data_IF_866274521769
#
_entry.id   IF_866274521769
#
_cell.length_a   1.000
_cell.length_b   1.000
_cell.length_c   1.000
_cell.angle_alpha   90.00
_cell.angle_beta   90.00
_cell.angle_gamma   90.00
#
_symmetry.space_group_name_H-M   'P 1'
#
loop_
_entity.id
_entity.type
_entity.pdbx_description
1 polymer ?
#
# COMPACT_ATOMS: atom_id res chain seq x y z
N UNK A 1 8.03 -31.36 -3.35
CA UNK A 1 7.10 -31.84 -4.45
C UNK A 1 6.01 -30.67 -5.01
N UNK A 2 6.35 -29.43 -4.99
CA UNK A 2 4.86 -28.83 -5.62
C UNK A 2 4.60 -28.84 -7.31
N UNK A 3 4.66 -30.15 -7.40
CA UNK A 3 3.87 -30.24 -8.83
C UNK A 3 2.32 -29.87 -8.98
N UNK A 4 2.52 -28.90 -8.53
CA UNK A 4 0.96 -28.23 -8.93
C UNK A 4 0.92 -27.20 -9.52
N UNK A 5 0.89 -27.35 -10.54
CA UNK A 5 0.64 -26.53 -12.01
C UNK A 5 0.90 -24.78 -12.08
N UNK A 6 2.64 -24.62 -12.22
CA UNK A 6 2.64 -23.50 -11.87
C UNK A 6 2.23 -22.27 -12.74
N UNK A 7 0.81 -22.30 -13.56
CA UNK A 7 0.26 -21.50 -13.94
C UNK A 7 -0.99 -21.04 -13.00
N UNK A 8 -1.22 -21.50 -11.60
CA UNK A 8 -1.92 -21.07 -10.77
C UNK A 8 -2.44 -19.88 -10.60
N UNK A 9 -0.91 -19.50 -9.95
CA UNK A 9 -0.70 -17.58 -9.31
C UNK A 9 -1.18 -16.84 -10.66
N UNK A 10 -0.44 -16.57 -11.60
CA UNK A 10 -0.70 -16.02 -12.80
C UNK A 10 -2.63 -16.24 -13.06
N UNK A 11 -2.87 -17.30 -13.44
CA UNK A 11 -3.86 -17.40 -13.62
C UNK A 11 -4.90 -16.71 -12.64
N UNK A 12 -4.74 -17.20 -11.20
CA UNK A 12 -5.76 -16.26 -10.33
C UNK A 12 -5.81 -14.68 -10.45
N UNK A 13 -4.34 -14.15 -10.58
CA UNK A 13 -4.03 -12.69 -10.60
C UNK A 13 -4.63 -12.02 -12.02
N UNK A 14 -4.51 -12.65 -12.60
CA UNK A 14 -5.54 -12.37 -14.50
C UNK A 14 -6.93 -12.56 -14.04
N UNK A 15 -7.61 -13.12 -13.72
CA UNK A 15 -8.87 -13.79 -12.98
C UNK A 15 -9.10 -12.36 -11.84
N UNK A 16 -8.38 -12.32 -11.16
CA UNK A 16 -9.03 -10.92 -10.53
C UNK A 16 -9.40 -9.89 -10.88
N UNK A 17 -8.48 -9.72 -11.77
CA UNK A 17 -7.63 -8.29 -12.59
C UNK A 17 -9.43 -8.30 -14.11
N UNK A 18 -9.07 -9.69 -14.40
CA UNK A 18 -10.74 -9.30 -15.36
C UNK A 18 -11.97 -9.10 -14.67
N UNK A 19 -12.16 -9.85 -13.64
CA UNK A 19 -13.20 -9.68 -12.49
C UNK A 19 -13.44 -8.38 -12.78
N UNK A 20 -12.32 -7.89 -11.67
CA UNK A 20 -12.59 -6.33 -11.50
C UNK A 20 -12.87 -5.89 -12.76
N UNK A 21 -12.56 -5.32 -13.79
CA UNK A 21 -13.02 -4.98 -15.00
C UNK A 21 -14.07 -5.20 -15.38
N UNK A 22 -14.47 -6.52 -15.48
CA UNK A 22 -16.15 -6.85 -15.68
C UNK A 22 -16.84 -6.13 -14.62
N UNK A 23 -16.82 -5.56 -13.50
CA UNK A 23 -17.52 -5.13 -12.46
C UNK A 23 -17.63 -3.89 -12.65
N UNK A 24 -16.13 -3.10 -13.21
CA UNK A 24 -16.27 -1.97 -13.51
C UNK A 24 -16.95 -1.53 -14.31
N UNK A 25 -16.84 -1.69 -16.11
CA UNK A 25 -17.37 -2.53 -17.29
C UNK A 25 -19.05 -2.06 -16.92
N UNK A 26 -19.50 -3.24 -16.30
CA UNK A 26 -20.78 -3.81 -16.14
C UNK A 26 -21.31 -2.69 -15.56
N UNK A 27 -20.88 -2.47 -14.27
CA UNK A 27 -21.20 -1.14 -13.34
C UNK A 27 -21.41 0.01 -14.24
N UNK A 28 -20.68 0.38 -15.17
CA UNK A 28 -20.37 1.68 -15.76
C UNK A 28 -21.53 1.93 -17.12
N UNK A 29 -21.60 0.49 -17.09
CA UNK A 29 -23.01 0.35 -18.51
C UNK A 29 -24.25 0.37 -17.72
N UNK A 30 -24.38 -0.06 -16.15
CA UNK A 30 -25.71 -0.23 -15.73
C UNK A 30 -26.20 0.96 -15.03
N UNK A 31 -25.05 1.79 -14.85
CA UNK A 31 -25.19 2.95 -13.93
C UNK A 31 -26.59 4.08 -14.88
N UNK A 32 -27.28 4.61 -13.95
CA UNK A 32 -27.81 5.90 -14.84
C UNK A 32 -27.11 6.77 -14.83
N UNK A 33 -26.88 7.05 -15.99
CA UNK A 33 -26.56 8.42 -16.87
C UNK A 33 -27.13 10.23 -16.41
N UNK A 34 -27.82 9.50 -15.48
CA UNK A 34 -29.32 10.66 -15.57
C UNK A 34 -28.13 12.20 -15.75
N UNK A 35 -28.43 13.16 -16.39
CA UNK A 35 -27.64 14.33 -17.20
C UNK A 35 -26.65 14.67 -16.00
N UNK A 36 -25.30 14.15 -16.31
CA UNK A 36 -24.05 14.59 -15.96
C UNK A 36 -23.45 15.77 -16.36
N UNK A 37 -23.74 16.12 -17.30
CA UNK A 37 -23.73 17.42 -17.85
C UNK A 37 -24.12 18.68 -17.71
N UNK A 38 -25.12 18.63 -17.31
CA UNK A 38 -25.92 19.79 -16.47
C UNK A 38 -26.34 19.81 -14.96
N UNK A 39 -26.39 19.25 -13.86
CA UNK A 39 -25.97 19.78 -12.59
C UNK A 39 -24.25 19.87 -12.25
N UNK A 40 -23.89 21.42 -12.40
CA UNK A 40 -22.45 21.78 -11.93
C UNK A 40 -22.54 21.25 -10.35
N UNK A 41 -23.23 20.80 -9.24
CA UNK A 41 -23.18 20.26 -7.90
C UNK A 41 -22.42 18.67 -8.23
N UNK A 42 -23.03 18.08 -9.23
CA UNK A 42 -22.52 16.76 -9.32
C UNK A 42 -21.10 16.17 -9.80
N UNK A 43 -20.26 17.41 -9.85
CA UNK A 43 -18.75 17.24 -10.15
C UNK A 43 -18.18 18.14 -9.28
N UNK A 44 -18.83 18.96 -8.20
CA UNK A 44 -18.40 19.26 -6.99
C UNK A 44 -17.47 18.79 -6.30
N UNK A 45 -16.64 19.10 -5.31
CA UNK A 45 -15.89 18.23 -3.81
C UNK A 45 -16.90 18.55 -3.26
N UNK A 46 -16.96 17.44 -2.61
CA UNK A 46 -17.83 17.34 -1.35
C UNK A 46 -17.29 18.57 -0.42
N UNK A 47 -17.83 19.18 -0.06
CA UNK A 47 -17.69 20.40 1.10
C UNK A 47 -19.16 20.23 2.07
N UNK A 48 -19.67 19.21 2.63
CA UNK A 48 -20.90 19.48 3.23
C UNK A 48 -22.32 20.70 2.41
N UNK A 49 -22.19 20.91 1.07
CA UNK A 49 -23.45 21.38 0.53
C UNK A 49 -22.45 23.25 -0.07
N UNK A 50 -21.26 23.45 0.86
CA UNK A 50 -20.77 24.85 0.65
C UNK A 50 -19.52 24.73 -0.52
N UNK A 51 -19.52 25.87 -1.09
CA UNK A 51 -18.27 26.41 -2.47
C UNK A 51 -17.19 26.41 -1.62
N UNK A 52 -16.18 25.44 -1.10
CA UNK A 52 -14.98 25.81 -0.59
C UNK A 52 -13.75 25.87 -2.20
N UNK A 53 -13.28 27.51 -2.14
CA UNK A 53 -11.97 27.57 -2.62
C UNK A 53 -11.27 26.18 -2.71
N UNK A 54 -10.38 25.69 -3.80
CA UNK A 54 -9.38 24.43 -3.41
C UNK A 54 -8.09 25.64 -2.56
N UNK A 55 -7.72 24.73 -2.07
CA UNK A 55 -6.61 24.80 -1.19
C UNK A 55 -6.04 23.95 -0.84
N UNK A 56 -4.98 24.01 -1.14
CA UNK A 56 -3.85 23.23 -1.12
C UNK A 56 -3.38 22.92 0.57
N UNK A 57 -3.94 21.84 1.10
CA UNK A 57 -3.51 21.46 2.75
C UNK A 57 -2.52 20.72 2.73
N UNK A 58 -1.35 21.77 3.37
CA UNK A 58 -0.18 20.82 3.64
C UNK A 58 -0.49 19.95 4.98
N UNK A 59 -0.98 18.72 4.75
CA UNK A 59 -0.43 17.61 5.48
C UNK A 59 0.57 17.44 6.59
N UNK A 60 1.01 17.65 7.58
CA UNK A 60 1.79 16.95 8.28
C UNK A 60 1.95 15.58 8.55
N UNK A 61 2.85 15.25 7.57
CA UNK A 61 3.19 13.89 7.45
C UNK A 61 4.49 13.29 8.31
N UNK A 62 4.97 13.81 9.35
CA UNK A 62 6.22 13.50 9.89
C UNK A 62 6.10 12.40 10.57
N UNK A 63 4.82 12.10 11.46
CA UNK A 63 4.78 10.89 11.93
C UNK A 63 4.55 10.02 11.63
N UNK A 64 3.70 9.76 10.42
CA UNK A 64 3.12 8.71 9.38
C UNK A 64 5.06 7.68 8.58
N UNK A 65 5.19 9.37 8.25
CA UNK A 65 6.63 8.51 7.20
C UNK A 65 7.20 7.88 8.15
N UNK A 66 7.73 8.27 9.72
CA UNK A 66 8.40 7.52 10.78
C UNK A 66 7.79 6.03 10.76
N UNK A 67 6.48 5.92 10.98
CA UNK A 67 5.58 4.72 10.36
C UNK A 67 5.66 3.96 9.41
N UNK A 68 5.56 4.52 8.37
CA UNK A 68 6.19 3.87 6.92
C UNK A 68 7.80 3.46 6.78
N UNK A 69 8.32 4.09 7.00
CA UNK A 69 10.20 3.57 7.48
C UNK A 69 10.52 2.68 8.65
N UNK A 70 9.38 2.18 9.89
CA UNK A 70 9.43 1.47 10.43
C UNK A 70 8.70 0.27 9.59
N UNK A 71 7.95 0.43 9.08
CA UNK A 71 7.04 -0.69 8.32
C UNK A 71 7.71 -1.57 7.23
N UNK A 72 8.23 -0.85 6.34
CA UNK A 72 9.30 -1.06 5.45
C UNK A 72 10.56 -2.12 6.25
N UNK A 73 11.44 -1.64 7.54
CA UNK A 73 12.28 -2.24 8.00
C UNK A 73 11.65 -3.84 8.32
N UNK A 74 10.83 -3.84 8.75
CA UNK A 74 10.24 -5.18 9.55
C UNK A 74 9.49 -5.44 8.16
N UNK A 75 9.11 -5.32 6.62
CA UNK A 75 8.65 -5.76 5.78
C UNK A 75 9.79 -6.61 5.29
N UNK A 76 10.94 -6.20 5.12
CA UNK A 76 12.70 -6.63 4.65
C UNK A 76 12.62 -7.59 5.82
N UNK A 77 12.82 -7.38 6.96
CA UNK A 77 12.90 -8.83 7.93
C UNK A 77 12.09 -9.71 7.84
N UNK A 78 10.67 -9.95 7.36
CA UNK A 78 9.67 -10.60 7.79
C UNK A 78 10.30 -11.45 5.77
N UNK A 79 10.29 -10.77 5.05
CA UNK A 79 10.45 -11.15 3.75
C UNK A 79 11.94 -12.34 4.18
N UNK A 80 13.19 -11.48 4.31
CA UNK A 80 14.20 -12.12 4.54
C UNK A 80 14.22 -13.64 5.52
N UNK A 81 13.02 -13.60 6.77
CA UNK A 81 13.29 -14.76 7.52
C UNK A 81 11.88 -15.96 6.96
N UNK A 82 11.09 -15.33 5.84
CA UNK A 82 10.51 -16.54 5.12
C UNK A 82 11.17 -17.08 4.22
N UNK A 83 12.16 -16.17 3.63
CA UNK A 83 12.91 -17.17 2.56
C UNK A 83 14.00 -17.64 2.93
N UNK A 84 14.36 -17.47 4.22
CA UNK A 84 15.54 -18.38 4.88
C UNK A 84 15.40 -19.53 5.52
N UNK A 85 14.27 -19.71 5.56
CA UNK A 85 14.10 -21.14 6.28
C UNK A 85 14.78 -22.36 5.32
N UNK A 86 14.98 -22.31 4.47
CA UNK A 86 15.51 -22.99 3.55
C UNK A 86 17.00 -23.00 3.39
N UNK A 87 17.86 -21.95 3.96
CA UNK A 87 19.64 -21.90 3.95
C UNK A 87 19.75 -21.96 5.47
N UNK A 88 21.21 -22.29 5.11
CA UNK A 88 21.77 -21.95 6.39
C UNK A 88 21.63 -20.69 7.41
N UNK A 89 21.44 -20.99 8.37
CA UNK A 89 21.05 -19.43 9.07
C UNK A 89 22.07 -18.36 9.38
N UNK A 90 23.11 -18.39 8.89
CA UNK A 90 24.14 -17.32 8.93
C UNK A 90 23.82 -16.09 8.74
N UNK A 91 23.04 -16.12 7.17
CA UNK A 91 22.26 -14.79 6.19
C UNK A 91 21.42 -14.11 7.16
N UNK A 92 19.89 -15.34 7.44
CA UNK A 92 19.37 -14.40 8.48
C UNK A 92 19.65 -13.64 9.32
N UNK A 93 20.47 -14.15 10.22
CA UNK A 93 21.43 -13.61 11.63
C UNK A 93 21.74 -12.18 11.22
N UNK A 94 22.75 -11.97 9.86
CA UNK A 94 23.47 -10.85 9.71
C UNK A 94 22.42 -9.94 9.08
N UNK A 95 21.66 -10.67 8.49
CA UNK A 95 20.29 -9.61 8.07
C UNK A 95 19.51 -8.70 9.70
N UNK A 96 18.90 -9.92 9.91
CA UNK A 96 18.00 -9.20 11.96
C UNK A 96 19.39 -8.42 12.41
N UNK A 97 20.36 -8.70 12.68
CA UNK A 97 21.70 -7.50 12.95
C UNK A 97 21.92 -6.35 12.03
N UNK A 98 21.47 -6.18 11.01
CA UNK A 98 21.59 -4.94 10.16
C UNK A 98 19.83 -4.60 10.45
N UNK A 99 18.51 -4.95 10.60
CA UNK A 99 17.44 -4.61 10.69
C UNK A 99 17.52 -4.52 11.84
N UNK A 100 17.84 -4.68 13.05
CA UNK A 100 17.71 -4.20 14.15
C UNK A 100 18.78 -3.27 14.41
N UNK A 101 19.84 -2.83 13.98
CA UNK A 101 21.32 -1.64 13.45
C UNK A 101 19.98 -0.52 13.32
N UNK A 102 19.33 -1.01 12.42
CA UNK A 102 18.67 0.11 11.50
C UNK A 102 17.77 0.91 12.53
N UNK A 103 16.77 -0.23 12.83
CA UNK A 103 16.00 0.47 13.55
C UNK A 103 16.28 1.03 15.38
N UNK A 104 17.56 0.74 16.45
CA UNK A 104 18.31 1.24 16.97
C UNK A 104 18.75 2.69 16.50
N UNK A 105 19.08 2.95 15.34
CA UNK A 105 19.85 3.80 14.47
C UNK A 105 18.34 5.14 14.65
N UNK A 106 17.62 4.48 13.81
CA UNK A 106 16.02 5.21 14.24
C UNK A 106 15.89 6.05 15.30
N UNK A 107 15.29 5.34 16.24
CA UNK A 107 15.23 5.54 17.73
C UNK A 107 15.93 5.93 18.72
N UNK A 108 17.75 5.96 18.34
CA UNK A 108 18.18 7.29 18.65
C UNK A 108 17.82 8.69 17.68
N UNK A 109 18.16 8.67 16.74
CA UNK A 109 18.22 9.82 16.05
C UNK A 109 16.60 10.48 16.24
N UNK A 110 15.59 9.62 16.74
CA UNK A 110 14.23 10.33 17.13
C UNK A 110 14.53 10.86 18.72
N UNK A 111 15.41 9.88 19.31
CA UNK A 111 15.67 10.64 20.73
C UNK A 111 16.24 11.59 20.44
N UNK A 112 17.43 11.48 20.08
CA UNK A 112 18.32 13.17 19.79
C UNK A 112 17.66 14.62 18.95
N UNK A 113 15.79 13.87 18.53
CA UNK A 113 15.01 15.41 17.93
C UNK A 113 13.93 15.66 18.91
N UNK A 114 14.05 15.24 20.36
CA UNK A 114 13.38 15.47 21.00
C UNK A 114 13.83 16.76 22.02
#
# INVERSE_FOLDING_TARGET
MQDGLPYILPIIFTLSIVIMLLIYWFGGKTAAKGSLKTTHGKKATYACGEDFPVEEVRVDLERFFVFAVYFLIFDVLAFILATSFYTTGLIPIAYSLIVLAAVAALLLARGARK
#
